data_IF_156883289378
#
_entry.id   IF_156883289378
#
_cell.length_a   1.000
_cell.length_b   1.000
_cell.length_c   1.000
_cell.angle_alpha   90.00
_cell.angle_beta   90.00
_cell.angle_gamma   90.00
#
_symmetry.space_group_name_H-M   'P 1'
#
loop_
_entity.id
_entity.type
_entity.pdbx_description
1 polymer ?
#
# COMPACT_ATOMS: atom_id res chain seq x y z
N UNK A 1 7.94 6.28 -7.68
CA UNK A 1 7.16 7.06 -6.89
C UNK A 1 5.79 6.85 -6.61
N UNK A 2 5.10 6.53 -5.81
CA UNK A 2 3.83 6.03 -5.32
C UNK A 2 2.26 6.89 -5.80
N UNK A 3 1.54 6.34 -6.78
CA UNK A 3 0.04 6.95 -7.04
C UNK A 3 -0.87 5.98 -7.01
N UNK A 4 -2.09 6.47 -6.84
CA UNK A 4 -3.40 5.81 -6.96
C UNK A 4 -3.90 6.39 -8.02
N UNK A 5 -4.71 5.05 -8.59
CA UNK A 5 -5.60 5.28 -9.73
C UNK A 5 -7.13 4.55 -9.39
N UNK A 6 -7.59 5.45 -10.10
CA UNK A 6 -9.35 5.38 -9.73
C UNK A 6 -10.14 4.83 -11.37
N UNK A 7 -10.53 4.23 -11.15
CA UNK A 7 -11.64 3.86 -12.22
C UNK A 7 -13.17 3.05 -11.98
N UNK A 8 -13.78 3.08 -13.20
CA UNK A 8 -15.12 2.34 -13.22
C UNK A 8 -15.13 1.17 -13.04
N UNK A 9 -16.03 0.60 -12.23
CA UNK A 9 -15.55 -1.01 -11.50
C UNK A 9 -16.40 -1.49 -12.55
N UNK A 10 -17.12 -1.09 -13.62
CA UNK A 10 -17.81 -1.48 -14.45
C UNK A 10 -16.88 -2.20 -15.88
N UNK A 11 -15.87 -1.67 -15.95
CA UNK A 11 -14.44 -1.52 -16.85
C UNK A 11 -14.04 -2.89 -16.88
N UNK A 12 -14.12 -3.78 -15.33
CA UNK A 12 -12.86 -4.58 -15.02
C UNK A 12 -12.78 -5.96 -15.95
N UNK A 13 -13.67 -6.20 -17.73
CA UNK A 13 -13.67 -7.42 -18.06
C UNK A 13 -12.42 -7.14 -18.79
N UNK A 14 -11.68 -6.58 -18.70
CA UNK A 14 -10.22 -6.20 -19.68
C UNK A 14 -9.33 -7.06 -19.04
N UNK A 15 -7.79 -7.63 -19.67
CA UNK A 15 -7.09 -8.43 -19.30
C UNK A 15 -5.75 -7.38 -19.33
N UNK A 16 -6.47 -6.24 -19.50
CA UNK A 16 -5.33 -4.79 -19.35
C UNK A 16 -4.97 -5.37 -17.57
N UNK A 17 -3.71 -4.49 -17.34
CA UNK A 17 -3.30 -4.33 -15.70
C UNK A 17 -3.93 -2.82 -15.64
N UNK A 18 -3.98 -2.19 -15.99
CA UNK A 18 -5.48 -1.23 -15.95
C UNK A 18 -5.99 -1.08 -16.70
N UNK A 19 -7.36 -0.82 -15.86
CA UNK A 19 -8.64 -0.42 -16.77
C UNK A 19 -8.84 0.84 -17.95
N UNK A 20 -9.25 0.83 -18.52
CA UNK A 20 -9.51 1.45 -19.57
C UNK A 20 -10.17 2.99 -19.37
N UNK A 21 -11.16 3.14 -18.26
CA UNK A 21 -11.06 4.01 -17.29
C UNK A 21 -9.60 4.30 -16.32
N UNK A 22 -9.38 3.67 -16.36
CA UNK A 22 -8.04 4.27 -15.09
C UNK A 22 -7.51 5.54 -15.07
N UNK A 23 -7.81 6.67 -14.00
CA UNK A 23 -7.05 7.65 -13.98
C UNK A 23 -6.72 8.06 -12.23
N UNK A 24 -6.08 9.15 -12.69
CA UNK A 24 -4.92 9.10 -11.00
C UNK A 24 -6.19 10.32 -10.72
N UNK A 25 -6.56 10.49 -9.29
CA UNK A 25 -7.47 10.81 -8.55
C UNK A 25 -7.29 12.66 -8.86
N UNK A 26 -6.13 13.34 -8.43
CA UNK A 26 -6.20 14.46 -8.88
C UNK A 26 -6.74 14.71 -10.49
N UNK A 27 -6.88 13.63 -11.09
CA UNK A 27 -7.53 14.27 -12.75
C UNK A 27 -9.44 13.98 -12.90
N UNK A 28 -9.69 12.89 -11.60
CA UNK A 28 -10.67 12.98 -11.40
C UNK A 28 -11.43 13.70 -10.57
N UNK A 29 -11.12 14.34 -9.72
CA UNK A 29 -11.67 15.52 -8.73
C UNK A 29 -11.44 17.11 -10.05
N UNK A 30 -10.78 16.67 -11.16
CA UNK A 30 -10.75 18.08 -11.63
C UNK A 30 -11.87 17.76 -12.91
N UNK A 31 -11.82 16.86 -13.35
CA UNK A 31 -13.34 16.64 -14.22
C UNK A 31 -13.95 15.16 -14.23
N UNK A 32 -15.17 15.46 -13.09
CA UNK A 32 -15.47 14.09 -12.72
C UNK A 32 -16.04 13.53 -13.90
N UNK A 33 -16.17 12.09 -14.14
CA UNK A 33 -16.67 11.51 -14.89
C UNK A 33 -18.40 11.40 -14.50
N UNK A 34 -19.28 10.44 -15.24
CA UNK A 34 -20.28 10.55 -14.95
C UNK A 34 -20.62 9.46 -13.71
N UNK A 35 -19.74 8.54 -13.84
CA UNK A 35 -19.14 7.31 -13.22
C UNK A 35 -18.37 7.42 -11.42
N UNK A 36 -19.08 6.89 -10.67
CA UNK A 36 -18.70 6.44 -8.81
C UNK A 36 -17.61 5.66 -8.96
N UNK A 37 -16.36 5.81 -8.47
CA UNK A 37 -15.40 4.97 -8.26
C UNK A 37 -15.70 4.00 -6.71
N UNK A 38 -15.05 3.10 -7.10
CA UNK A 38 -15.32 2.05 -6.12
C UNK A 38 -14.25 2.21 -4.52
N UNK A 39 -14.20 2.82 -3.66
CA UNK A 39 -12.94 3.09 -2.87
C UNK A 39 -12.65 1.94 -2.36
N UNK A 40 -13.08 0.27 -2.36
CA UNK A 40 -12.40 -1.00 -2.38
C UNK A 40 -11.78 -1.27 -3.90
N UNK A 41 -11.70 -0.63 -4.93
CA UNK A 41 -11.25 -1.17 -5.96
C UNK A 41 -10.05 -0.14 -6.29
N UNK A 42 -9.66 0.68 -5.38
CA UNK A 42 -8.18 1.53 -5.75
C UNK A 42 -7.30 0.74 -6.57
N UNK A 43 -6.11 0.74 -7.23
CA UNK A 43 -5.16 0.93 -7.95
C UNK A 43 -3.74 1.59 -7.09
N UNK A 44 -2.56 1.00 -6.70
CA UNK A 44 -1.50 1.48 -6.36
C UNK A 44 -0.44 0.88 -7.60
N UNK A 45 0.06 2.12 -7.98
CA UNK A 45 0.97 2.32 -8.75
C UNK A 45 2.54 2.74 -8.07
N UNK A 46 4.05 2.01 -8.31
CA UNK A 46 5.13 2.20 -7.88
C UNK A 46 5.82 2.74 -9.32
N UNK A 47 6.01 3.59 -9.75
CA UNK A 47 6.27 4.50 -11.19
C UNK A 47 7.98 3.74 -10.94
N UNK A 48 8.72 3.46 -10.40
CA UNK A 48 10.50 2.36 -10.59
C UNK A 48 10.05 1.27 -10.60
N UNK A 49 8.80 0.36 -10.79
CA UNK A 49 8.69 -1.13 -10.59
C UNK A 49 8.31 -1.24 -12.60
N UNK A 50 8.58 -2.12 -13.07
CA UNK A 50 7.85 -2.74 -14.15
C UNK A 50 6.07 -3.53 -14.16
N UNK A 51 5.29 -2.39 -15.06
CA UNK A 51 4.25 -2.97 -14.91
C UNK A 51 3.55 -4.59 -14.57
N UNK A 52 4.65 -5.18 -15.09
CA UNK A 52 4.30 -6.89 -14.51
C UNK A 52 4.10 -7.23 -12.90
N UNK A 53 5.34 -6.55 -12.43
CA UNK A 53 5.46 -6.33 -10.78
C UNK A 53 4.25 -5.89 -10.63
N UNK A 54 3.89 -4.63 -10.77
CA UNK A 54 3.10 -3.83 -10.23
C UNK A 54 1.56 -4.78 -10.18
N UNK A 55 1.08 -5.70 -11.83
CA UNK A 55 0.16 -5.96 -11.46
C UNK A 55 -0.04 -7.16 -10.33
N UNK A 56 0.95 -7.64 -9.83
CA UNK A 56 0.90 -8.67 -8.91
C UNK A 56 0.29 -8.31 -7.75
N UNK A 57 0.20 -7.39 -7.33
CA UNK A 57 -0.27 -6.84 -5.95
C UNK A 57 -1.44 -5.59 -5.75
N UNK A 58 -1.88 -5.31 -6.78
CA UNK A 58 -2.94 -4.09 -7.18
C UNK A 58 -3.88 -3.89 -6.87
N UNK A 59 -4.61 -5.03 -6.46
CA UNK A 59 -6.11 -4.99 -5.38
C UNK A 59 -5.37 -4.26 -4.18
N UNK A 60 -5.45 -2.85 -4.16
CA UNK A 60 -5.60 -2.18 -2.87
C UNK A 60 -6.34 -2.10 -2.05
N UNK A 61 -6.72 -2.86 -1.33
CA UNK A 61 -7.88 -3.26 0.03
C UNK A 61 -8.27 -1.58 0.41
N UNK A 62 -9.03 -1.57 1.45
CA UNK A 62 -10.22 -0.78 1.38
C UNK A 62 -9.54 0.60 1.63
N UNK A 63 -9.64 1.58 0.43
CA UNK A 63 -8.92 3.06 0.94
C UNK A 63 -8.72 3.75 2.40
N UNK A 64 -9.88 3.59 2.94
CA UNK A 64 -9.75 4.09 4.51
C UNK A 64 -8.93 3.01 5.50
N UNK A 65 -8.34 1.80 4.47
CA UNK A 65 -7.85 1.20 6.06
C UNK A 65 -6.24 1.75 5.71
N UNK A 66 -6.25 1.86 3.86
CA UNK A 66 -4.92 2.03 3.67
C UNK A 66 -4.17 3.82 4.05
N UNK A 67 -5.15 4.34 3.95
CA UNK A 67 -4.36 6.02 4.75
C UNK A 67 -3.60 6.34 6.05
N UNK A 68 -4.43 5.55 6.82
CA UNK A 68 -3.92 5.31 8.12
C UNK A 68 -2.22 5.01 7.88
N UNK A 69 -2.52 3.58 7.81
CA UNK A 69 -0.76 3.00 7.01
C UNK A 69 0.44 3.71 6.48
N UNK A 70 -0.37 4.74 5.45
CA UNK A 70 0.42 5.46 4.67
C UNK A 70 1.27 6.53 5.64
N UNK A 71 0.04 7.37 6.86
CA UNK A 71 0.43 8.22 7.57
C UNK A 71 1.67 7.77 8.56
N UNK A 72 1.12 6.10 8.92
CA UNK A 72 2.18 5.54 9.72
C UNK A 72 3.64 5.63 9.58
N UNK A 73 3.59 5.17 7.84
CA UNK A 73 5.04 4.80 7.97
C UNK A 73 5.42 6.15 7.34
N UNK A 74 4.64 7.32 7.04
CA UNK A 74 5.45 8.74 6.71
C UNK A 74 6.30 9.13 8.27
N UNK A 75 5.04 8.92 9.32
CA UNK A 75 5.96 8.89 10.59
C UNK A 75 6.89 8.31 10.88
N UNK A 76 6.89 6.76 10.82
CA UNK A 76 8.15 5.69 11.18
C UNK A 76 9.37 6.36 9.74
N UNK A 77 9.36 6.80 8.41
CA UNK A 77 10.33 6.69 8.17
C UNK A 77 11.20 8.26 8.16
N UNK A 78 10.16 9.31 8.87
CA UNK A 78 10.65 10.25 9.50
C UNK A 78 11.46 10.14 10.98
N UNK A 79 11.08 9.55 11.36
CA UNK A 79 11.95 8.68 12.79
C UNK A 79 13.48 7.78 12.23
N UNK A 80 13.75 7.99 11.01
CA UNK A 80 14.67 7.10 10.42
C UNK A 80 14.45 5.09 11.03
N UNK A 81 13.62 4.86 10.90
CA UNK A 81 12.68 3.15 11.27
C UNK A 81 12.15 3.38 10.43
N UNK A 82 12.15 1.54 9.57
CA UNK A 82 11.17 1.36 8.66
C UNK A 82 9.91 1.16 8.97
N UNK A 83 9.31 1.30 7.95
CA UNK A 83 7.65 1.40 7.85
C UNK A 83 7.13 -0.24 7.19
N UNK A 84 6.15 0.04 7.36
CA UNK A 84 5.30 -1.25 6.91
C UNK A 84 3.55 -0.60 5.76
N UNK A 85 3.88 -1.40 5.02
CA UNK A 85 2.60 -1.13 3.70
C UNK A 85 1.62 -2.66 4.21
N UNK A 86 0.96 -2.77 4.27
CA UNK A 86 -0.58 -4.26 4.09
C UNK A 86 -1.11 -3.65 3.11
N UNK A 87 -1.69 -4.45 1.92
CA UNK A 87 -2.43 -4.77 1.09
C UNK A 87 -2.97 -5.98 1.03
N UNK A 88 -3.93 -6.32 0.11
CA UNK A 88 -5.14 -7.57 -0.46
C UNK A 88 -5.24 -7.54 -1.28
N UNK A 89 -4.75 -8.92 -2.08
CA UNK A 89 -4.95 -9.31 -3.41
C UNK A 89 -5.61 -10.63 -3.31
N UNK A 90 -6.92 -10.90 -4.07
CA UNK A 90 -7.53 -11.72 -4.48
C UNK A 90 -7.88 -12.90 -2.81
N UNK A 91 -8.03 -12.83 -1.86
CA UNK A 91 -7.88 -13.26 -0.32
C UNK A 91 -6.58 -13.50 0.97
N UNK A 92 -5.56 -12.64 -0.27
CA UNK A 92 -4.30 -12.43 0.99
C UNK A 92 -3.69 -11.48 1.00
N UNK A 93 -2.99 -11.18 2.34
CA UNK A 93 -2.85 -10.26 3.50
C UNK A 93 -1.06 -10.34 2.36
N UNK A 94 -1.01 -8.75 1.61
CA UNK A 94 0.50 -9.02 1.21
C UNK A 94 1.11 -7.76 1.99
N UNK A 95 3.33 -7.73 2.39
CA UNK A 95 3.05 -6.72 3.42
C UNK A 95 4.45 -6.08 1.95
N UNK A 96 4.47 -5.05 2.53
CA UNK A 96 5.88 -3.64 1.80
C UNK A 96 6.72 -3.89 3.13
N UNK A 97 7.82 -3.78 2.48
CA UNK A 97 8.94 -3.09 4.01
C UNK A 97 9.41 -1.66 3.47
N UNK A 98 9.56 -0.57 4.00
CA UNK A 98 10.63 0.96 3.24
C UNK A 98 11.32 0.90 4.47
N UNK A 99 12.93 0.78 4.25
CA UNK A 99 13.88 1.28 4.87
C UNK A 99 14.46 2.32 4.47
N UNK A 100 14.72 3.14 5.56
CA UNK A 100 15.49 4.60 5.32
C UNK A 100 16.81 3.88 4.99
N UNK A 101 17.48 4.20 4.51
CA UNK A 101 18.99 4.61 4.26
C UNK A 101 19.73 5.99 3.99
N UNK A 102 20.33 7.00 4.57
CA UNK A 102 20.85 7.94 4.08
C UNK A 102 19.32 8.75 3.43
N UNK A 103 19.77 9.13 2.20
CA UNK A 103 18.44 10.11 1.23
C UNK A 103 17.83 9.69 0.31
N UNK A 104 17.63 8.20 1.10
CA UNK A 104 16.72 6.77 -0.08
C UNK A 104 16.50 6.50 1.03
N UNK A 105 15.10 5.88 0.77
CA UNK A 105 14.40 4.85 0.99
C UNK A 105 14.32 3.58 0.33
N UNK A 106 14.80 2.16 0.83
CA UNK A 106 15.00 0.98 -0.10
C UNK A 106 13.42 0.30 0.11
N UNK A 107 12.82 0.00 -1.21
CA UNK A 107 11.16 -1.09 -0.65
C UNK A 107 11.42 -2.15 -1.40
N UNK A 108 10.93 -2.62 -0.46
CA UNK A 108 11.04 -4.49 -0.84
C UNK A 108 9.77 -5.41 -0.62
N UNK A 109 9.42 -5.81 -1.31
CA UNK A 109 8.01 -7.00 -1.14
C UNK A 109 8.19 -8.18 0.30
N UNK A 110 7.80 -8.30 0.81
CA UNK A 110 7.70 -9.12 2.28
C UNK A 110 6.70 -10.33 1.28
N UNK A 111 5.90 -10.52 0.45
CA UNK A 111 5.01 -11.30 0.06
C UNK A 111 3.83 -11.95 1.51
N UNK A 112 3.42 -12.82 1.36
CA UNK A 112 2.22 -13.43 2.42
C UNK A 112 3.47 -13.78 4.10
N UNK A 113 2.87 -13.26 4.86
CA UNK A 113 3.44 -13.75 6.48
C UNK A 113 3.02 -14.58 6.72
N UNK A 114 3.37 -15.59 7.68
CA UNK A 114 3.37 -16.45 8.39
C UNK A 114 1.86 -15.79 9.69
N UNK A 115 1.39 -16.56 9.71
CA UNK A 115 0.17 -16.57 11.31
C UNK A 115 0.81 -16.60 12.34
N UNK A 116 1.01 -16.01 13.09
CA UNK A 116 -0.59 -15.00 12.94
C UNK A 116 -0.55 -13.94 12.63
N UNK A 117 0.44 -13.17 12.22
CA UNK A 117 1.14 -11.93 11.48
C UNK A 117 0.19 -11.44 10.62
N UNK A 118 0.08 -12.54 9.23
CA UNK A 118 -0.75 -11.93 7.98
C UNK A 118 -2.35 -11.27 8.51
N UNK A 119 -2.39 -11.52 9.06
CA UNK A 119 -3.70 -10.93 9.92
C UNK A 119 -3.93 -9.28 10.39
N UNK A 120 -2.41 -8.89 11.04
CA UNK A 120 -1.77 -8.09 11.66
C UNK A 120 -1.81 -6.48 10.68
N UNK A 121 -2.06 -5.62 11.38
CA UNK A 121 -2.24 -4.40 10.83
C UNK A 121 -1.00 -3.61 10.98
N UNK A 122 -0.28 -3.01 10.05
CA UNK A 122 0.78 -2.23 11.06
C UNK A 122 0.45 -0.51 11.44
N UNK A 123 -0.83 -0.86 12.13
CA UNK A 123 -1.41 -0.06 12.82
C UNK A 123 -1.85 0.10 14.70
N UNK A 124 -1.83 0.66 15.43
CA UNK A 124 -1.95 1.08 16.87
C UNK A 124 -3.19 0.01 17.12
N UNK A 125 -4.09 1.27 16.30
CA UNK A 125 -5.40 0.99 16.19
C UNK A 125 -5.99 -0.26 15.10
N UNK A 126 -6.00 -1.51 14.81
CA UNK A 126 -6.00 -1.80 14.19
C UNK A 126 -7.45 -2.36 13.87
N UNK A 127 -7.84 -2.08 12.55
CA UNK A 127 -9.40 -2.73 12.23
C UNK A 127 -9.97 -3.86 12.39
N UNK A 128 -8.99 -4.52 12.85
CA UNK A 128 -9.37 -6.05 13.23
C UNK A 128 -9.38 -6.18 15.14
N UNK A 129 -10.20 -7.12 15.26
CA UNK A 129 -10.89 -6.77 16.54
C UNK A 129 -10.16 -7.91 17.70
N UNK A 130 -8.89 -7.76 17.83
CA UNK A 130 -8.33 -8.18 18.87
C UNK A 130 -7.85 -7.27 19.66
N UNK A 131 -8.83 -7.13 20.30
CA UNK A 131 -8.17 -6.24 21.41
C UNK A 131 -7.41 -6.28 22.70
N UNK A 132 -6.45 -7.37 22.84
CA UNK A 132 -6.04 -7.69 23.61
C UNK A 132 -4.16 -7.51 23.35
N UNK A 133 -4.22 -7.32 22.20
CA UNK A 133 -2.95 -7.82 21.58
C UNK A 133 -2.13 -6.28 21.08
N UNK A 134 -1.10 -5.81 21.79
CA UNK A 134 -0.42 -4.70 20.73
C UNK A 134 -0.18 -5.12 18.82
N UNK A 135 -0.95 -5.04 18.48
CA UNK A 135 -0.43 -6.24 16.92
C UNK A 135 0.55 -5.47 16.35
N UNK A 136 1.12 -4.09 16.47
CA UNK A 136 1.52 -3.49 15.72
C UNK A 136 3.14 -3.54 15.87
N UNK A 137 3.24 -3.79 17.76
CA UNK A 137 4.55 -4.14 17.93
C UNK A 137 4.74 -5.47 17.42
N UNK A 138 4.13 -6.48 17.68
CA UNK A 138 4.26 -7.45 17.48
C UNK A 138 4.68 -7.61 15.86
N UNK A 139 4.03 -7.36 15.48
CA UNK A 139 4.51 -7.87 13.51
C UNK A 139 5.85 -6.29 13.61
N UNK A 140 5.92 -5.44 14.20
CA UNK A 140 7.27 -4.68 13.44
C UNK A 140 8.38 -5.41 14.32
N UNK A 141 8.10 -5.93 15.72
CA UNK A 141 9.19 -6.96 16.40
C UNK A 141 9.32 -7.86 15.46
N UNK A 142 8.48 -8.84 15.00
CA UNK A 142 8.52 -9.76 14.16
C UNK A 142 9.53 -9.59 13.02
N UNK A 143 9.23 -8.78 12.36
CA UNK A 143 10.00 -8.45 10.81
C UNK A 143 11.63 -8.28 11.33
N UNK A 144 11.55 -7.20 13.03
CA UNK A 144 12.72 -6.74 13.15
C UNK A 144 13.66 -8.16 13.20
N UNK A 145 13.34 -8.98 14.37
CA UNK A 145 13.68 -10.47 14.67
C UNK A 145 14.25 -11.94 13.50
N UNK A 146 13.58 -11.61 12.40
CA UNK A 146 13.47 -12.34 11.46
C UNK A 146 14.35 -11.50 10.25
N UNK A 147 15.24 -10.35 10.38
CA UNK A 147 15.93 -9.29 9.97
C UNK A 147 16.05 -9.17 8.29
N UNK A 148 16.39 -7.89 8.19
CA UNK A 148 15.81 -7.37 6.68
C UNK A 148 15.88 -7.86 5.50
N UNK A 149 16.06 -9.28 5.31
CA UNK A 149 16.47 -10.48 4.15
C UNK A 149 17.14 -11.94 4.29
N UNK A 150 16.97 -12.15 5.55
CA UNK A 150 17.05 -13.60 5.91
C UNK A 150 16.04 -14.29 6.00
N UNK A 151 14.71 -14.13 5.63
CA UNK A 151 13.22 -14.67 5.75
C UNK A 151 12.74 -15.26 5.28
N UNK A 152 13.13 -14.96 3.27
CA UNK A 152 12.26 -15.50 2.50
C UNK A 152 12.01 -17.18 3.01
N UNK A 153 12.62 -17.65 3.75
CA UNK A 153 12.32 -18.95 4.33
C UNK A 153 10.91 -19.32 4.91
N UNK A 154 10.63 -18.44 6.12
CA UNK A 154 9.43 -18.13 6.48
C UNK A 154 8.53 -17.25 5.81
N UNK A 155 7.97 -16.90 4.69
CA UNK A 155 7.52 -16.35 4.33
C UNK A 155 6.67 -17.24 3.23
N UNK A 156 5.39 -17.14 2.92
CA UNK A 156 4.93 -18.19 2.20
C UNK A 156 4.17 -17.47 1.07
N UNK A 157 3.75 -17.90 -0.28
CA UNK A 157 3.09 -17.91 -1.82
C UNK A 157 4.48 -16.86 -2.94
N UNK A 158 3.77 -16.91 -4.08
CA UNK A 158 4.63 -17.07 -5.42
C UNK A 158 4.27 -15.75 -5.58
N UNK A 159 4.85 -14.99 -4.80
CA UNK A 159 4.53 -13.31 -5.86
C UNK A 159 5.74 -13.07 -6.17
N UNK A 160 5.97 -12.43 -7.06
CA UNK A 160 7.26 -11.92 -7.66
C UNK A 160 8.25 -11.07 -6.92
N UNK A 161 9.61 -11.62 -6.83
CA UNK A 161 10.31 -10.78 -5.47
C UNK A 161 10.78 -9.56 -6.10
N UNK A 162 10.44 -8.44 -5.08
CA UNK A 162 10.95 -7.24 -5.40
C UNK A 162 12.35 -6.89 -4.04
N UNK A 163 13.26 -6.60 -4.17
CA UNK A 163 14.00 -5.92 -3.55
C UNK A 163 15.24 -4.73 -3.78
N UNK A 164 14.94 -3.99 -2.26
CA UNK A 164 15.54 -2.94 -2.67
C UNK A 164 15.92 -1.86 -3.60
N UNK A 165 14.44 -1.84 -3.96
CA UNK A 165 13.88 -0.42 -4.88
C UNK A 165 14.46 0.61 -4.36
N UNK A 166 15.34 1.41 -4.93
CA UNK A 166 15.87 2.93 -4.27
C UNK A 166 14.83 3.96 -5.03
N UNK A 167 14.28 3.95 -4.06
CA UNK A 167 13.83 6.10 -4.02
C UNK A 167 14.26 7.04 -3.23
N UNK A 168 13.99 8.25 -3.80
CA UNK A 168 14.71 9.23 -3.48
C UNK A 168 13.82 9.55 -1.73
N UNK A 169 14.40 9.45 -0.14
CA UNK A 169 13.36 9.72 0.98
C UNK A 169 12.26 11.02 0.82
N UNK A 170 13.04 12.01 -0.18
CA UNK A 170 11.96 13.51 -0.37
C UNK A 170 11.11 13.05 -1.01
N UNK A 171 11.26 12.56 -2.03
CA UNK A 171 10.19 12.62 -3.28
C UNK A 171 9.07 11.67 -2.42
N UNK A 172 9.61 10.27 -2.32
CA UNK A 172 8.48 9.23 -1.88
C UNK A 172 7.49 10.35 -0.70
N UNK A 173 8.10 10.50 0.40
CA UNK A 173 7.65 10.80 1.09
C UNK A 173 6.47 12.34 0.93
N UNK A 174 6.76 12.77 -0.26
CA UNK A 174 6.16 14.05 -1.14
C UNK A 174 5.17 13.32 -1.67
N UNK A 175 5.35 12.24 -2.62
CA UNK A 175 4.20 11.47 -3.22
C UNK A 175 2.77 10.61 -2.00
N UNK A 176 3.82 10.09 -1.02
CA UNK A 176 3.21 9.55 -0.30
C UNK A 176 1.71 10.62 0.45
N UNK A 177 2.21 11.89 1.02
CA UNK A 177 1.69 12.65 1.41
C UNK A 177 0.49 13.39 0.66
N UNK A 178 1.09 13.42 -0.72
CA UNK A 178 -0.03 13.72 -2.21
C UNK A 178 -1.17 12.88 -2.28
N UNK A 179 -0.96 11.66 -1.84
CA UNK A 179 -1.82 10.24 -2.24
C UNK A 179 -2.59 10.39 -0.96
N UNK A 180 -2.33 10.63 -0.05
CA UNK A 180 -3.27 10.96 1.42
C UNK A 180 -4.40 12.01 1.23
N UNK A 181 -3.49 13.35 0.84
CA UNK A 181 -4.70 14.70 0.61
C UNK A 181 -5.50 14.42 -0.96
N UNK A 182 -4.96 14.07 -1.33
CA UNK A 182 -6.35 13.02 -2.82
C UNK A 182 -7.57 12.51 -2.44
N UNK A 183 -6.49 11.36 -1.87
CA UNK A 183 -7.68 10.14 -1.46
C UNK A 183 -8.66 10.86 -0.35
N UNK A 184 -8.44 11.64 0.82
CA UNK A 184 -9.47 12.24 1.84
C UNK A 184 -10.17 13.53 0.69
N UNK A 185 -9.83 13.90 -0.20
CA UNK A 185 -10.82 14.99 -1.09
C UNK A 185 -11.51 14.23 -1.83
N UNK A 186 -11.45 13.11 -2.83
CA UNK A 186 -12.01 11.71 -3.14
C UNK A 186 -12.84 11.39 -1.68
N UNK A 187 -12.73 11.23 -0.97
CA UNK A 187 -13.31 10.16 0.26
C UNK A 187 -14.97 11.67 0.37
N UNK A 188 -14.26 12.75 0.94
CA UNK A 188 -14.97 13.27 0.61
C UNK A 188 -15.96 14.30 -0.49
N UNK A 189 -15.56 14.23 -1.39
CA UNK A 189 -16.10 14.74 -2.75
C UNK A 189 -17.38 13.50 -2.71
N UNK A 190 -17.48 12.46 -2.44
CA UNK A 190 -18.15 10.83 -2.53
C UNK A 190 -19.11 11.11 -1.60
N UNK A 191 -19.21 11.64 -0.43
CA UNK A 191 -20.07 11.95 0.42
C UNK A 191 -21.24 12.92 0.32
N UNK A 192 -20.48 13.79 -0.69
CA UNK A 192 -21.25 15.13 -0.39
C UNK A 192 -22.32 14.93 -2.32
N UNK A 193 -21.67 14.13 -3.47
CA UNK A 193 -22.65 13.43 -4.30
C UNK A 193 -23.00 12.06 -4.52
#
# INVERSE_FOLDING_TARGET
MMTFYIYNYEDEDNDDFLPKSAMKISDFLSNPPSWKPRLDKVILVFDNLPFILNEDFNSFGLLNHILPQLEELIVRLTDGKFGLLRTCTQSEALFFIFKPKLDTILFSSLGVLPLPFNTYFPLKNSPNYFKDIDQQKELYEFIKANNLGNWKETLIGHISEIEDIEYKAKDLIKSINEQIKLSNQLMDFLKLN
#
